data_IF_410504910353
#
_entry.id   IF_410504910353
#
_cell.length_a   1.000
_cell.length_b   1.000
_cell.length_c   1.000
_cell.angle_alpha   90.00
_cell.angle_beta   90.00
_cell.angle_gamma   90.00
#
_symmetry.space_group_name_H-M   'P 1'
#
loop_
_entity.id
_entity.type
_entity.pdbx_description
1 polymer ?
#
# COMPACT_ATOMS: atom_id res chain seq x y z
N UNK A 1 -26.45 5.97 23.24
CA UNK A 1 -26.26 5.10 22.37
C UNK A 1 -24.56 5.33 21.30
N UNK A 2 -23.37 4.55 21.60
CA UNK A 2 -22.38 4.37 21.32
C UNK A 2 -22.19 4.26 19.88
N UNK A 3 -21.74 5.12 18.91
CA UNK A 3 -21.49 4.82 17.50
C UNK A 3 -20.97 3.55 17.25
N UNK A 4 -21.04 3.36 15.86
CA UNK A 4 -20.92 1.97 15.69
C UNK A 4 -19.22 2.00 15.57
N UNK A 5 -18.45 3.21 15.63
CA UNK A 5 -17.14 3.32 15.14
C UNK A 5 -16.58 2.85 16.61
N UNK A 6 -17.17 3.50 17.41
CA UNK A 6 -16.63 3.39 18.89
C UNK A 6 -16.78 1.91 19.81
N UNK A 7 -18.09 1.26 19.47
CA UNK A 7 -18.13 0.17 19.68
C UNK A 7 -17.23 -0.69 18.96
N UNK A 8 -16.64 -0.65 17.71
CA UNK A 8 -15.37 -0.97 17.03
C UNK A 8 -14.32 -1.06 17.71
N UNK A 9 -13.76 0.16 17.88
CA UNK A 9 -12.63 0.78 18.93
C UNK A 9 -12.77 -0.52 20.05
N UNK A 10 -13.64 -0.62 21.00
CA UNK A 10 -13.62 -1.09 22.00
C UNK A 10 -13.38 -2.53 21.65
N UNK A 11 -13.74 -3.37 20.77
CA UNK A 11 -13.45 -4.44 20.62
C UNK A 11 -12.26 -4.92 20.51
N UNK A 12 -11.88 -3.82 19.53
CA UNK A 12 -10.17 -3.50 19.09
C UNK A 12 -9.73 -4.44 20.27
N UNK A 13 -9.44 -2.95 21.39
CA UNK A 13 -8.83 -3.17 22.56
C UNK A 13 -8.87 -4.21 23.60
N UNK A 14 -10.46 -5.09 23.59
CA UNK A 14 -10.73 -6.45 24.27
C UNK A 14 -10.13 -6.92 23.59
N UNK A 15 -9.34 -7.11 22.28
CA UNK A 15 -8.44 -8.73 21.49
C UNK A 15 -7.49 -8.15 21.77
N UNK A 16 -6.65 -6.98 21.86
CA UNK A 16 -5.29 -6.69 22.50
C UNK A 16 -5.25 -7.08 23.75
N UNK A 17 -6.07 -6.74 24.57
CA UNK A 17 -5.99 -7.01 25.91
C UNK A 17 -6.05 -8.35 26.46
N UNK A 18 -6.45 -9.22 25.42
CA UNK A 18 -6.39 -10.93 25.65
C UNK A 18 -5.36 -11.09 25.30
N UNK A 19 -5.03 -11.10 23.84
CA UNK A 19 -3.76 -11.04 23.02
C UNK A 19 -2.26 -11.00 24.58
N UNK A 20 -2.24 -10.20 24.76
CA UNK A 20 -1.15 -9.57 25.52
C UNK A 20 -1.38 -10.83 26.63
N UNK A 21 -2.47 -10.87 27.18
CA UNK A 21 -2.39 -11.97 28.44
C UNK A 21 -1.83 -12.85 28.23
N UNK A 22 -2.15 -13.86 27.21
CA UNK A 22 -1.99 -15.04 26.47
C UNK A 22 -0.34 -14.82 26.26
N UNK A 23 0.34 -13.69 25.87
CA UNK A 23 1.62 -13.90 25.65
C UNK A 23 2.39 -13.63 27.14
N UNK A 24 1.78 -13.01 27.91
CA UNK A 24 2.48 -12.68 29.19
C UNK A 24 2.16 -14.43 29.69
N UNK A 25 0.97 -15.35 29.73
CA UNK A 25 0.87 -15.88 30.42
C UNK A 25 1.46 -17.47 30.05
N UNK A 26 1.75 -17.32 28.57
CA UNK A 26 2.41 -18.19 27.74
C UNK A 26 3.86 -18.23 27.70
N UNK A 27 4.33 -17.36 27.27
CA UNK A 27 6.05 -17.29 27.31
C UNK A 27 6.52 -15.97 28.63
N UNK A 28 5.93 -15.75 28.99
CA UNK A 28 6.44 -14.75 30.53
C UNK A 28 7.03 -13.49 29.71
N UNK A 29 6.15 -13.30 28.71
CA UNK A 29 6.66 -11.74 28.34
C UNK A 29 5.82 -10.50 28.46
N UNK A 30 6.17 -9.44 29.08
CA UNK A 30 5.50 -8.16 28.71
C UNK A 30 5.69 -7.68 27.40
N UNK A 31 4.37 -7.58 26.47
CA UNK A 31 4.12 -7.34 25.25
C UNK A 31 3.68 -6.04 25.18
N UNK A 32 4.33 -4.88 24.65
CA UNK A 32 4.01 -3.57 24.17
C UNK A 32 3.39 -3.96 22.93
N UNK A 33 2.23 -3.73 22.56
CA UNK A 33 1.46 -3.52 20.90
C UNK A 33 1.21 -2.30 20.71
N UNK A 34 1.77 -1.58 19.95
CA UNK A 34 1.04 -0.25 19.67
C UNK A 34 0.92 -0.33 18.68
N UNK A 35 -0.80 0.03 18.67
CA UNK A 35 -2.03 0.55 17.03
C UNK A 35 -2.38 1.51 16.77
N UNK A 36 -2.49 1.73 15.80
CA UNK A 36 -3.11 2.87 15.27
C UNK A 36 -4.88 2.78 14.68
N UNK A 37 -5.94 3.34 15.21
CA UNK A 37 -7.25 2.96 14.74
C UNK A 37 -6.71 3.78 13.21
N UNK A 38 -6.47 3.14 11.90
CA UNK A 38 -6.95 3.82 11.15
C UNK A 38 -8.55 3.55 10.72
N UNK A 39 -9.32 4.56 10.30
CA UNK A 39 -10.78 3.66 10.13
C UNK A 39 -10.55 2.50 8.64
N UNK A 40 -11.46 1.29 8.84
CA UNK A 40 -11.04 1.00 7.78
C UNK A 40 -12.03 0.86 6.71
N UNK A 41 -11.41 2.34 6.13
CA UNK A 41 -12.44 2.79 4.73
C UNK A 41 -12.23 1.34 4.06
N UNK A 42 -13.82 1.14 3.49
CA UNK A 42 -13.56 -0.04 2.49
C UNK A 42 -12.43 -0.26 2.20
N UNK A 43 -11.40 -1.59 2.46
CA UNK A 43 -9.66 -1.81 1.61
C UNK A 43 -8.64 -0.99 1.96
N UNK A 44 -7.84 -0.77 1.57
CA UNK A 44 -6.85 0.45 1.44
C UNK A 44 -7.18 0.94 0.37
N UNK A 45 -6.21 2.28 0.41
CA UNK A 45 -6.40 3.24 -0.48
C UNK A 45 -7.11 2.79 -1.82
N UNK A 46 -8.15 3.48 -2.18
CA UNK A 46 -8.45 3.27 -3.83
C UNK A 46 -6.94 3.72 -4.94
N UNK A 47 -7.59 2.67 -6.18
CA UNK A 47 -6.78 2.60 -6.79
C UNK A 47 -6.12 3.85 -7.78
N UNK A 48 -7.23 4.89 -8.02
CA UNK A 48 -6.78 5.92 -7.73
C UNK A 48 -6.33 6.93 -7.44
N UNK A 49 -6.26 6.94 -5.77
CA UNK A 49 -5.41 7.33 -4.90
C UNK A 49 -4.65 6.99 -4.96
N UNK A 50 -4.21 5.87 -5.03
CA UNK A 50 -2.42 5.31 -5.92
C UNK A 50 -1.83 5.77 -6.77
N UNK A 51 -2.83 5.89 -7.61
CA UNK A 51 -2.10 6.36 -8.85
C UNK A 51 -2.24 7.66 -9.37
N UNK A 52 -2.76 8.38 -7.87
CA UNK A 52 -2.46 9.98 -7.76
C UNK A 52 -0.87 10.40 -7.27
N UNK A 53 -0.59 9.29 -6.21
CA UNK A 53 0.34 9.11 -5.49
C UNK A 53 1.59 9.01 -5.85
N UNK A 54 1.61 7.57 -7.08
CA UNK A 54 2.51 7.35 -7.84
C UNK A 54 3.00 8.11 -9.33
N UNK A 55 2.07 9.31 -9.67
CA UNK A 55 1.90 9.98 -10.52
C UNK A 55 2.24 11.77 -9.91
N UNK A 56 2.71 11.48 -8.78
CA UNK A 56 3.48 12.75 -8.14
C UNK A 56 5.19 12.65 -8.67
N UNK A 57 5.78 11.70 -8.77
CA UNK A 57 6.75 11.14 -9.24
C UNK A 57 7.36 11.29 -10.22
N UNK A 58 6.21 11.54 -11.61
CA UNK A 58 6.12 11.25 -12.96
C UNK A 58 6.30 13.08 -13.45
N UNK A 59 6.90 13.39 -14.20
CA UNK A 59 6.77 14.86 -15.15
C UNK A 59 5.84 14.83 -16.19
N UNK A 60 4.72 14.43 -15.60
CA UNK A 60 3.32 14.51 -16.50
C UNK A 60 3.18 15.64 -17.61
N UNK A 61 4.32 16.65 -18.08
CA UNK A 61 4.80 17.01 -19.31
C UNK A 61 5.24 16.72 -20.35
N UNK A 62 6.48 15.41 -19.87
CA UNK A 62 7.39 14.87 -20.46
C UNK A 62 6.60 13.55 -20.69
N UNK A 63 5.67 12.89 -19.67
CA UNK A 63 4.79 11.88 -19.64
C UNK A 63 3.36 11.65 -19.88
N UNK A 64 2.56 12.31 -20.56
CA UNK A 64 1.09 12.48 -20.22
C UNK A 64 0.57 11.53 -19.98
N UNK A 65 -0.39 11.19 -18.66
CA UNK A 65 -0.77 10.20 -18.20
C UNK A 65 -0.17 9.36 -17.18
N UNK A 66 1.24 10.05 -16.81
CA UNK A 66 1.70 9.01 -15.90
C UNK A 66 2.10 7.75 -15.79
N UNK A 67 1.85 6.95 -15.07
CA UNK A 67 2.27 5.32 -15.09
C UNK A 67 1.23 5.04 -16.21
N UNK A 68 0.26 5.83 -16.67
CA UNK A 68 -0.80 4.95 -17.85
C UNK A 68 0.31 5.43 -19.24
N UNK A 69 1.45 6.05 -19.45
CA UNK A 69 2.23 6.31 -20.11
C UNK A 69 2.71 5.40 -20.74
N UNK A 70 2.56 4.53 -22.11
CA UNK A 70 2.77 3.40 -22.50
C UNK A 70 4.13 3.24 -22.66
N UNK A 71 5.08 4.32 -22.22
CA UNK A 71 6.78 4.64 -22.44
C UNK A 71 6.98 3.64 -21.83
N UNK A 72 8.45 2.93 -22.31
CA UNK A 72 9.23 1.86 -22.28
C UNK A 72 10.43 2.46 -21.28
N UNK A 73 10.77 3.96 -21.16
CA UNK A 73 11.46 4.23 -20.53
C UNK A 73 11.76 4.12 -18.98
N UNK A 74 12.65 3.50 -18.27
CA UNK A 74 12.92 2.68 -16.70
C UNK A 74 11.92 3.15 -15.85
N UNK A 75 12.28 4.86 -15.94
CA UNK A 75 11.64 5.29 -15.03
C UNK A 75 10.24 5.24 -14.52
N UNK A 76 9.16 5.32 -16.10
CA UNK A 76 7.91 5.11 -16.16
C UNK A 76 7.83 4.02 -15.93
N UNK A 77 8.36 2.89 -16.39
CA UNK A 77 8.15 1.21 -16.49
C UNK A 77 8.21 0.96 -14.84
N UNK A 78 9.21 1.49 -14.23
CA UNK A 78 9.88 1.15 -12.79
C UNK A 78 8.17 1.52 -11.70
N UNK A 79 7.71 2.91 -12.06
CA UNK A 79 6.89 3.40 -11.09
C UNK A 79 5.28 2.87 -11.25
N UNK A 80 5.44 2.12 -12.92
CA UNK A 80 4.39 1.51 -13.36
C UNK A 80 4.37 0.01 -12.36
N UNK A 81 5.45 -0.47 -12.30
CA UNK A 81 5.46 -1.89 -11.78
C UNK A 81 5.37 -1.32 -9.94
N UNK A 82 5.58 -0.43 -9.65
CA UNK A 82 5.58 -0.19 -8.23
C UNK A 82 4.08 -0.06 -7.68
N UNK A 83 3.41 0.05 -9.12
CA UNK A 83 1.74 0.47 -8.86
C UNK A 83 1.12 -0.40 -8.73
N UNK A 84 1.58 -1.41 -9.37
CA UNK A 84 0.77 -2.85 -9.22
C UNK A 84 1.11 -3.67 -8.44
N UNK A 85 2.59 -3.84 -7.99
CA UNK A 85 3.30 -4.41 -6.69
C UNK A 85 2.45 -3.76 -5.56
N UNK A 86 2.32 -2.65 -5.43
CA UNK A 86 1.60 -2.04 -3.67
C UNK A 86 0.24 -2.24 -3.90
N UNK A 87 -0.11 -1.94 -5.20
CA UNK A 87 -1.95 -2.48 -5.52
C UNK A 87 -2.54 -3.86 -5.07
N UNK A 88 -1.49 -4.82 -5.41
CA UNK A 88 -1.19 -6.43 -5.21
C UNK A 88 -1.40 -6.11 -3.61
N UNK A 89 -0.16 -5.96 -3.10
CA UNK A 89 0.29 -5.94 -1.75
C UNK A 89 -1.00 -5.69 -0.41
N UNK A 90 -1.62 -4.44 -1.55
CA UNK A 90 -3.24 -4.21 -0.76
C UNK A 90 -3.87 -4.82 -0.73
N UNK A 91 -4.41 -5.95 -1.03
CA UNK A 91 -4.97 -6.89 -1.50
C UNK A 91 -5.83 -6.76 -2.58
N UNK A 92 -5.62 -6.00 -3.24
CA UNK A 92 -6.57 -6.09 -4.53
C UNK A 92 -6.02 -6.85 -6.10
N UNK A 93 -6.87 -7.95 -6.93
CA UNK A 93 -6.56 -9.09 -7.78
C UNK A 93 -5.58 -8.62 -8.60
N UNK A 94 -5.30 -9.64 -9.04
CA UNK A 94 -4.35 -9.34 -10.52
C UNK A 94 -5.39 -8.64 -11.34
N UNK A 95 -7.05 -9.41 -11.40
CA UNK A 95 -7.76 -8.93 -12.84
C UNK A 95 -8.19 -7.64 -12.39
N UNK A 96 -8.23 -7.13 -11.59
CA UNK A 96 -8.87 -6.04 -10.87
C UNK A 96 -8.03 -4.62 -11.55
N UNK A 97 -6.48 -4.76 -10.79
CA UNK A 97 -5.25 -4.08 -11.27
C UNK A 97 -5.13 -4.16 -12.73
N UNK A 98 -5.03 -5.43 -13.56
CA UNK A 98 -4.70 -4.98 -14.67
C UNK A 98 -5.88 -4.33 -15.50
N UNK A 99 -7.34 -4.92 -15.28
CA UNK A 99 -8.09 -4.02 -15.90
C UNK A 99 -8.37 -2.34 -15.95
N UNK A 100 -7.49 -2.21 -14.52
CA UNK A 100 -7.36 -0.55 -13.68
C UNK A 100 -6.55 0.48 -14.67
N UNK A 101 -5.61 -0.69 -15.04
CA UNK A 101 -4.59 0.04 -16.13
C UNK A 101 -4.58 -0.19 -17.67
N UNK A 102 -6.07 -0.86 -17.60
CA UNK A 102 -5.91 -1.61 -18.92
C UNK A 102 -4.37 -2.26 -19.55
N UNK A 103 -4.04 -3.01 -18.69
CA UNK A 103 -2.92 -3.79 -19.10
C UNK A 103 -3.10 -5.51 -19.14
N UNK A 104 -2.64 -6.49 -19.65
CA UNK A 104 -2.89 -7.97 -19.31
C UNK A 104 -2.27 -8.20 -17.82
N UNK A 105 -3.06 -9.44 -17.04
CA UNK A 105 -2.36 -10.25 -16.33
C UNK A 105 -1.52 -10.63 -16.37
N UNK A 106 -0.76 -11.14 -17.79
CA UNK A 106 0.57 -11.49 -17.52
C UNK A 106 1.58 -10.10 -16.83
N UNK A 107 1.50 -9.19 -17.56
CA UNK A 107 2.33 -7.91 -17.07
C UNK A 107 2.21 -7.61 -15.68
N UNK A 108 0.78 -7.92 -15.26
CA UNK A 108 0.98 -7.59 -13.57
C UNK A 108 1.53 -8.87 -12.88
N UNK A 109 1.38 -10.15 -13.13
CA UNK A 109 2.08 -10.90 -12.49
C UNK A 109 3.89 -10.61 -12.69
N UNK A 110 4.21 -10.22 -13.66
CA UNK A 110 5.91 -10.18 -14.28
C UNK A 110 6.22 -8.71 -13.62
N UNK A 111 5.22 -7.58 -13.18
CA UNK A 111 5.14 -6.77 -12.35
C UNK A 111 6.14 -6.88 -11.06
N UNK A 112 4.60 -7.96 -10.34
CA UNK A 112 5.22 -8.10 -8.89
C UNK A 112 6.49 -9.53 -9.01
N UNK A 113 6.72 -10.05 -9.93
CA UNK A 113 8.13 -10.57 -9.37
C UNK A 113 9.49 -9.92 -9.87
N UNK A 114 9.28 -8.93 -10.39
CA UNK A 114 10.34 -8.19 -10.79
C UNK A 114 10.59 -7.28 -9.70
N UNK A 115 9.49 -6.62 -9.18
CA UNK A 115 9.95 -5.86 -8.09
C UNK A 115 10.01 -6.07 -7.21
N UNK A 116 9.67 -7.94 -6.55
CA UNK A 116 9.87 -8.62 -5.59
C UNK A 116 11.49 -8.83 -5.41
N UNK A 117 11.63 -9.41 -6.62
CA UNK A 117 13.11 -9.53 -6.94
C UNK A 117 14.09 -8.72 -6.68
N UNK A 118 14.10 -7.42 -7.33
CA UNK A 118 14.78 -6.04 -7.55
C UNK A 118 15.02 -5.74 -5.79
N UNK A 119 13.60 -5.75 -5.25
CA UNK A 119 13.73 -5.23 -3.40
C UNK A 119 14.27 -6.20 -2.58
N UNK A 120 14.46 -7.90 -2.97
CA UNK A 120 15.06 -8.48 -2.61
C UNK A 120 17.01 -8.40 -2.55
N UNK A 121 17.32 -8.15 -3.70
CA UNK A 121 18.27 -7.66 -3.50
C UNK A 121 18.96 -6.54 -3.52
N UNK A 122 18.09 -5.47 -2.76
CA UNK A 122 18.21 -4.20 -2.71
C UNK A 122 18.77 -3.15 -3.96
N UNK A 123 18.14 -3.38 -4.91
CA UNK A 123 17.92 -2.52 -5.79
C UNK A 123 18.39 -1.15 -5.78
N UNK A 124 18.98 0.07 -5.56
CA UNK A 124 19.11 1.38 -5.49
C UNK A 124 17.79 1.72 -6.00
N UNK A 125 17.65 2.20 -7.00
CA UNK A 125 16.90 2.52 -7.84
C UNK A 125 15.31 2.73 -7.68
N UNK A 126 15.07 0.97 -7.28
CA UNK A 126 13.92 0.47 -6.78
C UNK A 126 13.38 0.74 -5.27
N UNK A 127 14.27 0.05 -4.56
CA UNK A 127 14.17 0.69 -3.16
C UNK A 127 13.75 2.08 -2.79
N UNK A 128 14.43 3.10 -3.82
CA UNK A 128 14.25 4.70 -3.01
C UNK A 128 12.88 4.79 -3.86
N UNK A 129 12.29 4.61 -5.03
CA UNK A 129 11.74 4.85 -5.70
C UNK A 129 10.03 4.44 -4.63
N UNK A 130 10.17 2.76 -4.62
CA UNK A 130 9.45 2.24 -3.59
C UNK A 130 9.52 3.02 -1.72
N UNK A 131 10.40 3.56 -1.51
CA UNK A 131 10.39 4.24 0.22
C UNK A 131 9.36 5.46 -0.25
N UNK A 132 9.56 6.46 -1.43
CA UNK A 132 8.95 7.59 -1.77
C UNK A 132 7.09 7.27 -1.94
N UNK A 133 6.68 5.92 -2.56
CA UNK A 133 5.64 5.82 -2.68
C UNK A 133 4.86 5.49 -0.97
N UNK A 134 5.36 4.64 -0.14
CA UNK A 134 5.22 4.61 0.98
C UNK A 134 4.91 5.53 1.57
N UNK A 135 5.87 6.69 1.47
CA UNK A 135 5.85 7.76 2.31
C UNK A 135 4.64 8.60 1.70
N UNK A 136 4.40 8.58 0.42
CA UNK A 136 3.51 9.11 0.04
C UNK A 136 2.00 8.65 0.38
N UNK A 137 1.71 7.43 0.59
CA UNK A 137 0.46 6.51 1.37
C UNK A 137 0.33 7.02 2.29
N UNK A 138 1.65 7.40 3.34
CA UNK A 138 0.94 7.15 4.87
C UNK A 138 0.91 9.16 4.93
N UNK A 139 1.69 9.30 4.15
CA UNK A 139 1.13 11.14 4.25
C UNK A 139 -0.21 11.52 3.95
N UNK A 140 -0.84 10.68 2.60
CA UNK A 140 -1.98 10.23 2.21
C UNK A 140 -3.23 9.81 3.35
N UNK A 141 -2.77 9.05 3.50
CA UNK A 141 -3.35 8.78 5.34
C UNK A 141 -3.96 9.37 6.13
N UNK A 142 -2.48 9.94 6.55
CA UNK A 142 -2.54 11.00 7.98
C UNK A 142 -3.22 12.31 7.67
N UNK A 143 -3.21 12.72 6.02
CA UNK A 143 -3.93 14.06 5.81
C UNK A 143 -5.59 13.70 5.68
N UNK A 144 -5.75 12.59 5.40
CA UNK A 144 -7.57 12.04 5.34
C UNK A 144 -7.94 11.76 6.13
N UNK A 145 -7.17 11.40 7.33
CA UNK A 145 -7.70 10.90 8.46
C UNK A 145 -7.37 11.25 10.00
N UNK A 146 -6.32 11.67 10.07
CA UNK A 146 -5.99 13.00 10.99
C UNK A 146 -5.92 13.97 11.49
N UNK A 147 -6.26 14.81 10.71
CA UNK A 147 -6.61 16.33 10.05
C UNK A 147 -7.67 16.58 10.16
#
# INVERSE_FOLDING_TARGET
MLSEEKKRRIKIENYVKHFKSRLSKKYGVHAIIIYNFIPKIKGPLELHELEAICNKFINKNLYPGGIRNRSRITHIVTHRQLFMYVACKMGYTITYTSNYLNFDHATVIHSRKSISSLLEINDEKVVIAFKKIEDGIEEYIRNKYFV
#
